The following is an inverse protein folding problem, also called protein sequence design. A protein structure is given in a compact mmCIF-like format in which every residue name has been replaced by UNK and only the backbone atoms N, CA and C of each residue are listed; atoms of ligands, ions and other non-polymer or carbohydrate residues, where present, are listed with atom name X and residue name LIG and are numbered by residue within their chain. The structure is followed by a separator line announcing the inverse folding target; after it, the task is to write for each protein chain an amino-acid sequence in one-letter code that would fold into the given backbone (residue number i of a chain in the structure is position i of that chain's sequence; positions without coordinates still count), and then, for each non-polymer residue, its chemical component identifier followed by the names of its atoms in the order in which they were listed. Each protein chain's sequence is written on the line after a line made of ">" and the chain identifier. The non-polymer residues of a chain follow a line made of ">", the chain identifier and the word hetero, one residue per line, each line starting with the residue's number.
data_IF_992157304180
#
_entry.id   IF_992157304180
#
_cell.length_a   1.000
_cell.length_b   1.000
_cell.length_c   1.000
_cell.angle_alpha   90.00
_cell.angle_beta   90.00
_cell.angle_gamma   90.00
#
_symmetry.space_group_name_H-M   'P 1'
#
loop_
_entity.id
_entity.type
_entity.pdbx_description
1 polymer ?
#
# COMPACT_ATOMS: atom_id res chain seq x y z
N UNK A 1 14.89 4.78 -7.61
CA UNK A 1 15.44 3.70 -7.74
C UNK A 1 14.21 2.57 -7.06
N UNK A 2 14.04 1.48 -7.19
CA UNK A 2 13.07 1.10 -6.70
C UNK A 2 13.52 -0.08 -5.25
N UNK A 3 13.14 -0.01 -4.51
CA UNK A 3 13.89 -0.31 -3.05
C UNK A 3 13.19 -0.57 -1.89
N UNK A 4 13.26 -1.67 -1.35
CA UNK A 4 12.51 -2.73 0.08
C UNK A 4 12.22 -1.10 0.68
N UNK A 5 10.94 -0.51 1.20
CA UNK A 5 10.27 0.60 1.84
C UNK A 5 9.68 1.83 0.58
N UNK A 6 10.06 1.38 -0.48
CA UNK A 6 9.97 2.63 -1.51
C UNK A 6 8.28 2.74 -1.62
N UNK A 7 7.29 3.72 -1.21
CA UNK A 7 5.99 3.90 -1.39
C UNK A 7 5.91 4.38 -2.78
N UNK A 8 4.72 4.01 -3.40
CA UNK A 8 4.46 4.74 -4.76
C UNK A 8 3.15 4.83 -4.56
N UNK A 9 2.61 6.01 -5.66
CA UNK A 9 1.15 6.42 -5.51
C UNK A 9 1.29 6.21 -6.58
N UNK A 10 -0.47 6.72 -7.18
CA UNK A 10 -1.39 6.67 -8.17
C UNK A 10 -1.13 8.30 -8.17
N UNK A 11 -0.89 8.98 -9.61
CA UNK A 11 -0.67 10.43 -9.71
C UNK A 11 -2.35 10.34 -9.36
N UNK A 12 -2.33 11.58 -9.32
CA UNK A 12 -3.13 12.92 -8.54
C UNK A 12 -4.25 12.18 -7.30
N UNK A 13 -3.05 11.18 -6.42
CA UNK A 13 -3.64 10.50 -4.90
C UNK A 13 -3.08 11.94 -4.36
N UNK A 14 -3.99 12.77 -3.28
CA UNK A 14 -3.81 13.49 -2.52
C UNK A 14 -2.52 12.44 -1.55
N UNK A 15 -1.56 13.20 -1.08
CA UNK A 15 -0.54 13.14 -0.02
C UNK A 15 -0.38 13.63 0.86
N UNK A 16 -0.08 13.40 1.94
CA UNK A 16 0.41 14.25 3.60
C UNK A 16 1.39 15.07 3.10
N UNK A 17 1.83 16.15 3.45
CA UNK A 17 2.44 17.74 3.06
C UNK A 17 4.26 17.11 3.38
N UNK A 18 3.96 16.39 4.51
CA UNK A 18 5.56 15.99 4.96
C UNK A 18 5.97 14.46 3.88
N UNK A 19 5.44 14.24 3.29
CA UNK A 19 5.91 13.13 2.11
C UNK A 19 6.62 14.02 0.62
N UNK A 20 7.58 13.97 0.16
CA UNK A 20 8.04 14.74 -0.85
C UNK A 20 8.00 13.50 -2.55
N UNK A 21 7.40 14.09 -3.49
CA UNK A 21 7.71 13.31 -4.66
C UNK A 21 9.23 13.57 -4.71
N UNK A 22 9.31 12.14 -5.23
CA UNK A 22 10.52 11.70 -5.53
C UNK A 22 10.45 11.83 -7.64
N UNK A 23 11.32 13.00 -7.66
CA UNK A 23 11.60 12.69 -9.71
C UNK A 23 11.96 11.27 -9.97
N UNK A 24 10.93 11.16 -11.01
CA UNK A 24 10.48 10.42 -12.03
C UNK A 24 8.83 9.53 -11.81
N UNK A 25 8.62 9.60 -13.40
CA UNK A 25 7.48 8.57 -13.43
C UNK A 25 8.03 7.07 -13.46
N UNK A 26 7.06 6.63 -12.35
CA UNK A 26 6.72 4.98 -12.96
C UNK A 26 5.90 4.96 -13.77
N UNK A 27 5.41 3.46 -14.11
CA UNK A 27 4.64 3.30 -15.11
C UNK A 27 3.07 3.33 -14.65
N UNK A 28 2.15 3.43 -15.83
CA UNK A 28 0.86 3.95 -15.53
C UNK A 28 0.57 5.38 -14.47
N UNK A 29 1.96 6.20 -14.56
CA UNK A 29 1.62 7.33 -13.64
C UNK A 29 1.79 7.25 -12.52
N UNK A 30 2.15 6.54 -11.86
CA UNK A 30 2.80 6.15 -10.59
C UNK A 30 4.01 7.00 -9.96
N UNK A 31 4.17 7.94 -9.08
CA UNK A 31 5.07 8.28 -8.48
C UNK A 31 5.71 8.25 -7.47
N UNK A 32 6.80 7.87 -6.97
CA UNK A 32 7.37 7.13 -5.20
C UNK A 32 7.29 8.78 -4.30
N UNK A 33 7.40 8.52 -2.83
CA UNK A 33 6.97 9.12 -2.13
C UNK A 33 8.21 8.70 -1.09
N UNK A 34 8.84 10.00 -0.40
CA UNK A 34 9.96 9.50 0.22
C UNK A 34 9.30 10.38 1.61
N UNK A 35 9.98 9.90 3.20
CA UNK A 35 9.78 10.93 4.44
C UNK A 35 10.92 9.92 4.79
N UNK A 36 11.25 11.25 6.27
CA UNK A 36 12.08 10.98 7.18
C UNK A 36 11.75 10.45 8.10
N UNK A 37 10.41 10.09 8.46
CA UNK A 37 10.08 9.22 9.48
C UNK A 37 10.32 8.00 9.51
N UNK A 38 10.67 7.65 10.89
CA UNK A 38 10.37 5.92 11.37
C UNK A 38 9.20 5.42 11.32
N UNK A 39 8.86 4.61 11.16
CA UNK A 39 7.60 3.77 10.92
C UNK A 39 6.41 3.79 11.95
N UNK A 40 7.17 3.85 13.48
CA UNK A 40 6.17 4.47 14.36
C UNK A 40 6.30 5.72 14.20
N UNK A 41 6.82 6.92 13.50
CA UNK A 41 6.19 8.20 13.54
C UNK A 41 5.58 8.68 12.58
N UNK A 42 5.56 7.78 11.02
CA UNK A 42 4.63 7.55 10.17
C UNK A 42 3.57 7.73 10.66
N UNK A 43 3.19 6.66 11.42
CA UNK A 43 1.91 6.24 11.62
C UNK A 43 1.15 7.14 12.56
N UNK A 44 1.99 7.78 13.91
CA UNK A 44 1.66 8.86 14.08
C UNK A 44 1.19 10.34 13.23
N UNK A 45 2.56 10.32 12.66
CA UNK A 45 2.18 11.67 11.69
C UNK A 45 1.19 11.77 11.04
N UNK A 46 0.67 10.18 10.29
CA UNK A 46 -0.59 10.34 9.73
C UNK A 46 -1.73 10.29 9.75
N UNK A 47 -1.61 9.65 11.50
CA UNK A 47 -3.30 9.61 12.37
C UNK A 47 -3.23 11.18 12.77
N UNK A 48 -2.35 11.93 13.08
CA UNK A 48 -2.31 13.11 13.67
C UNK A 48 -2.73 14.17 12.34
N UNK A 49 -2.17 14.04 11.04
CA UNK A 49 -3.18 14.68 10.17
C UNK A 49 -4.07 14.03 9.65
N UNK A 50 -4.61 13.50 10.07
CA UNK A 50 -6.21 12.70 9.98
C UNK A 50 -6.37 12.00 8.39
N UNK A 51 -5.29 11.69 8.22
CA UNK A 51 -4.60 10.33 7.32
C UNK A 51 -5.14 8.68 7.77
N UNK A 52 -5.21 8.83 6.90
CA UNK A 52 -5.67 7.11 7.25
C UNK A 52 -4.68 6.14 5.67
N UNK A 53 -3.62 5.49 5.94
CA UNK A 53 -2.61 5.07 5.57
C UNK A 53 -2.93 3.27 5.87
N UNK A 54 -3.60 2.47 5.07
CA UNK A 54 -3.87 1.24 6.09
C UNK A 54 -3.34 -0.25 4.59
N UNK A 55 -2.99 -1.55 5.09
CA UNK A 55 -2.45 -2.17 3.99
C UNK A 55 -4.08 -2.75 3.97
N UNK A 56 -4.19 -3.24 2.33
CA UNK A 56 -5.17 -4.06 1.79
C UNK A 56 -4.24 -5.43 1.86
N UNK A 57 -5.53 -6.45 2.69
CA UNK A 57 -4.78 -7.75 2.56
C UNK A 57 -4.35 -8.46 1.52
N UNK A 58 -3.07 -8.96 1.51
CA UNK A 58 -2.39 -10.24 0.72
C UNK A 58 -1.64 -9.58 0.53
N UNK A 59 -0.05 -10.39 0.11
CA UNK A 59 1.21 -9.82 -0.88
C UNK A 59 1.43 -9.67 -1.74
N UNK A 60 1.61 -8.81 -3.04
CA UNK A 60 1.38 -9.03 -4.41
C UNK A 60 2.64 -9.39 -4.93
N UNK A 61 2.82 -10.03 -5.93
CA UNK A 61 4.05 -10.38 -6.49
C UNK A 61 4.19 -11.04 -7.75
N UNK A 62 5.39 -10.24 -8.47
CA UNK A 62 5.00 -10.20 -9.36
C UNK A 62 6.60 -10.86 -10.35
N UNK A 63 6.90 -10.89 -11.66
CA UNK A 63 8.02 -11.36 -12.02
C UNK A 63 8.27 -10.97 -13.44
N UNK A 64 9.81 -10.65 -14.15
CA UNK A 64 9.97 -10.67 -15.20
C UNK A 64 11.20 -11.21 -15.67
N UNK A 65 11.15 -11.79 -16.89
CA UNK A 65 12.58 -12.34 -17.24
C UNK A 65 13.16 -11.58 -18.55
N UNK A 66 14.11 -11.67 -18.68
CA UNK A 66 14.82 -11.23 -19.69
C UNK A 66 16.61 -11.09 -19.40
N UNK A 67 17.37 -10.03 -20.24
CA UNK A 67 18.80 -10.14 -20.02
C UNK A 67 19.41 -8.51 -19.91
N UNK A 68 18.07 -8.04 -19.71
CA UNK A 68 18.09 -6.39 -19.29
C UNK A 68 17.47 -5.92 -18.06
N UNK A 69 18.26 -6.12 -17.01
CA UNK A 69 17.92 -5.61 -15.94
C UNK A 69 16.84 -4.27 -15.56
N UNK A 70 17.16 -3.52 -16.00
CA UNK A 70 16.15 -2.38 -15.98
C UNK A 70 15.11 -2.71 -16.55
N UNK A 71 15.06 -3.21 -17.74
CA UNK A 71 13.91 -3.63 -18.72
C UNK A 71 13.01 -4.87 -17.55
N UNK A 72 13.89 -5.57 -17.19
CA UNK A 72 13.16 -6.62 -16.56
C UNK A 72 12.42 -5.88 -14.54
N UNK A 73 13.38 -4.81 -14.51
CA UNK A 73 12.24 -4.18 -13.38
C UNK A 73 11.06 -3.65 -13.74
N UNK A 74 11.50 -2.55 -14.65
CA UNK A 74 10.05 -1.66 -15.34
C UNK A 74 8.55 -2.56 -15.64
N UNK A 75 9.21 -3.97 -16.33
CA UNK A 75 8.26 -5.00 -16.59
C UNK A 75 7.95 -5.50 -15.76
N UNK A 76 8.56 -5.59 -14.53
CA UNK A 76 7.68 -6.23 -12.64
C UNK A 76 6.81 -5.26 -12.20
N UNK A 77 7.53 -4.59 -12.50
CA UNK A 77 6.74 -2.80 -11.96
C UNK A 77 5.70 -2.51 -12.42
N UNK A 78 5.50 -2.67 -13.93
CA UNK A 78 4.34 -2.64 -14.59
C UNK A 78 3.06 -3.34 -14.09
N UNK A 79 3.42 -4.59 -14.30
CA UNK A 79 2.53 -6.33 -13.64
C UNK A 79 2.21 -5.87 -12.35
N UNK A 80 3.06 -5.49 -11.68
CA UNK A 80 2.77 -5.14 -9.95
C UNK A 80 1.94 -3.95 -9.91
N UNK A 81 1.68 -2.53 -10.99
CA UNK A 81 1.02 -1.82 -10.49
C UNK A 81 -0.25 -2.22 -11.29
N UNK A 82 -0.49 -2.91 -12.38
CA UNK A 82 -1.69 -3.12 -12.96
C UNK A 82 -2.40 -4.26 -11.82
N UNK A 83 -2.17 -5.13 -10.74
CA UNK A 83 -2.68 -5.80 -10.13
C UNK A 83 -2.83 -4.96 -8.99
N UNK A 84 -2.07 -4.06 -8.33
CA UNK A 84 -2.57 -3.38 -7.24
C UNK A 84 -3.50 -2.51 -7.51
N UNK A 85 -4.09 -1.71 -9.39
CA UNK A 85 -5.15 -1.28 -9.45
C UNK A 85 -6.21 -1.73 -9.50
N UNK A 86 -6.42 -3.59 -9.72
CA UNK A 86 -7.06 -4.53 -9.69
C UNK A 86 -8.05 -4.38 -8.17
N UNK A 87 -7.05 -4.18 -7.46
CA UNK A 87 -7.46 -4.03 -6.08
C UNK A 87 -8.06 -2.64 -5.49
N UNK A 88 -8.49 -2.01 -6.43
CA UNK A 88 -8.82 -0.40 -6.43
C UNK A 88 -7.91 0.29 -5.22
N UNK A 89 -6.65 -0.19 -5.16
CA UNK A 89 -5.66 0.67 -4.14
C UNK A 89 -4.80 1.47 -5.20
N UNK A 90 -4.57 2.86 -4.38
CA UNK A 90 -4.04 4.11 -4.77
C UNK A 90 -2.67 4.24 -4.45
N UNK A 91 -2.34 3.01 -3.64
CA UNK A 91 -0.56 3.20 -3.14
C UNK A 91 -0.60 1.67 -3.03
N UNK A 92 0.83 1.40 -2.95
CA UNK A 92 1.58 0.11 -2.43
C UNK A 92 3.28 1.01 -1.91
N UNK A 93 3.20 -0.42 -1.04
CA UNK A 93 4.78 -0.09 -0.58
C UNK A 93 5.42 -1.38 -1.36
N UNK A 94 6.91 -1.20 -1.53
CA UNK A 94 7.72 -2.15 -1.84
C UNK A 94 8.35 -3.19 -0.61
N UNK A 95 8.10 -3.93 -0.78
CA UNK A 95 8.73 -5.49 0.47
C UNK A 95 10.29 -6.17 -0.21
N UNK A 96 10.20 -6.44 -1.09
CA UNK A 96 11.26 -7.08 -1.68
C UNK A 96 11.73 -6.71 -3.15
N UNK A 97 13.05 -6.47 -3.97
CA UNK A 97 13.00 -6.40 -4.90
C UNK A 97 14.35 -8.04 -5.18
N UNK A 98 14.34 -8.93 -5.44
CA UNK A 98 14.94 -10.48 -5.77
C UNK A 98 15.44 -10.32 -7.26
N UNK A 99 16.55 -10.77 -7.54
CA UNK A 99 16.97 -11.13 -8.57
C UNK A 99 17.64 -12.62 -8.40
N UNK A 100 17.23 -13.80 -9.20
CA UNK A 100 17.21 -15.00 -9.34
C UNK A 100 17.13 -15.70 -10.81
N UNK A 101 17.36 -16.91 -11.01
CA UNK A 101 17.75 -17.63 -12.47
C UNK A 101 16.62 -18.81 -12.37
N UNK A 102 15.50 -19.19 -13.38
CA UNK A 102 14.37 -20.03 -13.98
C UNK A 102 14.92 -20.72 -15.14
N UNK A 103 15.38 -21.73 -14.83
CA UNK A 103 15.59 -22.73 -15.90
C UNK A 103 16.70 -22.12 -16.87
N UNK A 104 17.73 -21.76 -16.13
CA UNK A 104 18.97 -20.84 -16.88
C UNK A 104 18.41 -19.16 -17.66
N UNK A 105 17.07 -18.77 -17.41
CA UNK A 105 17.12 -17.28 -17.53
C UNK A 105 16.72 -16.66 -16.37
N UNK A 106 17.73 -15.30 -16.50
CA UNK A 106 17.72 -14.49 -15.65
C UNK A 106 16.11 -13.60 -15.46
N UNK A 107 15.69 -13.52 -14.47
CA UNK A 107 14.30 -13.03 -13.41
C UNK A 107 15.00 -11.92 -12.69
N UNK A 108 14.03 -10.72 -12.69
CA UNK A 108 13.79 -10.01 -11.47
C UNK A 108 12.05 -10.38 -10.07
N UNK A 109 12.41 -10.53 -9.52
CA UNK A 109 11.02 -10.87 -8.45
C UNK A 109 10.76 -9.59 -8.00
N UNK A 110 9.59 -8.74 -7.87
CA UNK A 110 9.02 -7.67 -6.48
C UNK A 110 7.50 -7.84 -6.51
N UNK A 111 8.00 -7.39 -5.19
CA UNK A 111 7.07 -8.17 -4.00
C UNK A 111 6.49 -6.58 -3.22
N UNK A 112 4.99 -6.73 -3.06
CA UNK A 112 4.89 -5.61 -2.13
C UNK A 112 3.78 -5.92 -1.71
N UNK A 113 2.99 -5.08 -0.68
CA UNK A 113 1.25 -4.72 -0.09
C UNK A 113 1.04 -3.50 -0.77
N UNK A 114 -0.17 -3.77 -1.59
CA UNK A 114 -0.99 -2.72 -1.61
C UNK A 114 -1.94 -1.51 -0.52
N UNK A 115 -2.04 -0.92 -0.80
CA UNK A 115 -2.34 0.43 0.37
C UNK A 115 -3.57 1.03 -0.24
N UNK A 116 -4.39 1.49 0.50
CA UNK A 116 -5.14 2.70 0.20
C UNK A 116 -4.48 4.14 0.94
N UNK A 117 -4.76 5.32 0.47
CA UNK A 117 -4.31 6.11 1.26
C UNK A 117 -5.02 7.51 0.58
N UNK A 118 -5.57 8.14 1.80
CA UNK A 118 -6.96 8.77 1.93
C UNK A 118 -6.88 9.95 3.37
N UNK A 119 -7.44 11.05 3.05
CA UNK A 119 -7.28 11.98 4.16
C UNK A 119 -8.97 11.56 4.45
N UNK A 120 -8.77 12.01 5.97
CA UNK A 120 -10.29 10.86 6.81
C UNK A 120 -9.60 10.13 7.74
N UNK A 121 -10.58 9.56 8.74
CA UNK A 121 -10.32 8.64 9.38
C UNK A 121 -11.23 7.63 9.22
N UNK A 122 -10.87 6.49 8.18
CA UNK A 122 -11.25 5.45 8.24
C UNK A 122 -12.03 4.40 9.55
N UNK A 123 -12.94 4.75 10.27
CA UNK A 123 -13.15 4.17 11.44
C UNK A 123 -13.65 2.19 10.88
N UNK A 124 -13.03 1.42 10.89
CA UNK A 124 -13.03 0.06 10.88
C UNK A 124 -14.20 -0.22 12.06
N UNK A 125 -15.39 -0.65 11.58
CA UNK A 125 -16.60 -0.76 12.76
C UNK A 125 -16.13 -1.06 14.20
N UNK A 126 -16.43 0.29 14.62
CA UNK A 126 -17.03 -0.16 16.42
C UNK A 126 -18.85 -1.17 15.90
N UNK A 127 -18.66 -2.41 15.92
CA UNK A 127 -19.73 -2.55 16.36
C UNK A 127 -20.72 -2.61 17.43
N UNK A 128 -21.26 -1.55 17.44
CA UNK A 128 -22.40 -1.05 18.74
C UNK A 128 -23.41 -1.95 19.02
N UNK A 129 -22.90 -3.13 19.58
CA UNK A 129 -24.21 -3.88 20.10
C UNK A 129 -24.38 -3.48 21.35
N UNK A 130 -25.23 -2.57 21.11
CA UNK A 130 -26.21 -1.58 22.04
C UNK A 130 -26.71 -2.73 23.05
N UNK A 131 -26.17 -3.31 24.09
CA UNK A 131 -27.11 -4.74 25.06
C UNK A 131 -28.00 -3.84 25.34
N UNK A 132 -29.43 -4.61 25.65
CA UNK A 132 -30.57 -4.69 26.85
C UNK A 132 -31.18 -3.00 26.87
N UNK A 133 -32.54 -3.41 26.60
CA UNK A 133 -33.65 -2.94 27.52
C UNK A 133 -34.09 -4.21 27.93
N UNK A 134 -33.99 -3.82 29.41
CA UNK A 134 -34.20 -4.32 30.58
C UNK A 134 -35.57 -4.76 30.30
N UNK A 135 -36.21 -5.97 30.60
CA UNK A 135 -37.73 -6.24 30.56
C UNK A 135 -38.01 -6.20 32.25
N UNK A 136 -38.65 -5.37 32.77
CA UNK A 136 -39.13 -4.84 33.87
C UNK A 136 -40.00 -6.51 34.60
N UNK A 137 -39.41 -6.67 35.77
CA UNK A 137 -40.25 -8.21 36.45
C UNK A 137 -41.70 -7.45 37.09
N UNK A 138 -42.98 -8.25 36.08
CA UNK A 138 -43.86 -8.49 36.72
C UNK A 138 -44.36 -9.21 37.75
N UNK A 139 -44.36 -8.44 39.36
CA UNK A 139 -45.01 -9.52 40.43
C UNK A 139 -46.84 -8.69 40.34
N UNK A 140 -47.11 -10.23 40.34
CA UNK A 140 -48.74 -10.05 41.14
C UNK A 140 -49.64 -9.26 41.10
N UNK A 141 -50.99 -9.46 40.72
CA UNK A 141 -52.38 -9.98 41.25
C UNK A 141 -53.06 -11.02 40.83
#
# INVERSE_FOLDING_TARGET
>A
MIVPGTILVEKDTPVPGFFRSEGGAYPHAWTAVSHSLTPGELDRELAGAGWTFFYMAGEIRTSAFGFDRPGMIQAALKRLIANVRLQHANSLQIDGVAEHSFLGVPCVRISAHSRHMQKGLVFSGIRHREGVADVPANHSD
#
